data_IF_577281325527
#
_entry.id   IF_577281325527
#
_cell.length_a   1.000
_cell.length_b   1.000
_cell.length_c   1.000
_cell.angle_alpha   90.00
_cell.angle_beta   90.00
_cell.angle_gamma   90.00
#
_symmetry.space_group_name_H-M   'P 1'
#
loop_
_entity.id
_entity.type
_entity.pdbx_description
1 polymer ?
#
# COMPACT_ATOMS: atom_id res chain seq x y z
N UNK A 1 26.91 13.19 -3.00
CA UNK A 1 25.90 12.41 -3.74
C UNK A 1 25.21 11.94 -2.59
N UNK A 2 23.73 11.97 -2.43
CA UNK A 2 23.14 11.79 -1.75
C UNK A 2 22.82 10.05 -1.50
N UNK A 3 23.28 9.61 -0.52
CA UNK A 3 23.04 8.11 -0.38
C UNK A 3 21.60 7.82 -0.79
N UNK A 4 21.43 6.91 -2.05
CA UNK A 4 20.41 6.30 -2.51
C UNK A 4 19.68 5.38 -1.13
N UNK A 5 18.22 5.76 -0.83
CA UNK A 5 17.57 5.08 0.37
C UNK A 5 17.62 3.84 -0.44
N UNK A 6 18.52 2.80 -0.02
CA UNK A 6 17.60 1.13 -0.54
C UNK A 6 17.16 0.55 0.82
N UNK A 7 15.98 0.12 0.09
CA UNK A 7 14.61 -0.71 1.03
C UNK A 7 15.51 -2.22 0.86
N UNK A 8 14.87 -2.69 1.80
CA UNK A 8 15.06 -4.58 1.88
C UNK A 8 13.52 -4.56 0.95
N UNK A 9 13.15 -5.26 0.24
CA UNK A 9 11.83 -6.50 0.12
C UNK A 9 11.09 -6.43 1.03
N UNK A 10 11.28 -6.58 2.06
CA UNK A 10 10.48 -6.96 3.58
C UNK A 10 10.43 -6.03 4.62
N UNK A 11 11.33 -4.43 4.55
CA UNK A 11 11.01 -3.36 4.77
C UNK A 11 10.07 -2.49 4.11
N UNK A 12 10.31 -2.52 2.43
CA UNK A 12 8.85 -1.99 1.82
C UNK A 12 8.07 -2.80 1.53
N UNK A 13 7.65 -4.08 1.89
CA UNK A 13 6.35 -4.63 2.39
C UNK A 13 5.86 -3.90 3.42
N UNK A 14 6.15 -4.06 4.57
CA UNK A 14 5.74 -3.52 5.89
C UNK A 14 5.61 -2.06 5.81
N UNK A 15 5.92 -1.77 5.29
CA UNK A 15 5.77 0.24 4.38
C UNK A 15 4.49 0.58 4.29
N UNK A 16 4.35 -0.40 2.79
CA UNK A 16 3.41 -1.09 2.20
C UNK A 16 1.97 -1.35 2.98
N UNK A 17 2.19 -2.13 4.01
CA UNK A 17 0.98 -2.52 4.50
C UNK A 17 0.62 -1.36 5.98
N UNK A 18 1.57 -0.59 6.51
CA UNK A 18 1.07 0.00 6.88
C UNK A 18 0.58 1.42 6.07
N UNK A 19 1.39 1.80 4.89
CA UNK A 19 0.53 2.87 3.99
C UNK A 19 -1.08 2.32 3.30
N UNK A 20 -1.25 1.15 2.76
CA UNK A 20 -2.67 0.70 2.76
C UNK A 20 -3.71 0.41 4.01
N UNK A 21 -3.23 0.72 5.26
CA UNK A 21 -3.96 0.43 6.64
C UNK A 21 -4.68 1.88 6.46
N UNK A 22 -3.27 2.90 6.59
CA UNK A 22 -3.74 4.44 6.96
C UNK A 22 -4.62 4.46 5.66
N UNK A 23 -4.29 4.57 4.23
CA UNK A 23 -5.29 5.04 3.14
C UNK A 23 -6.14 4.47 3.26
N UNK A 24 -6.80 3.41 3.39
CA UNK A 24 -8.28 2.55 3.44
C UNK A 24 -9.13 3.63 4.67
N UNK A 25 -8.44 3.39 5.76
CA UNK A 25 -8.83 3.97 6.78
C UNK A 25 -9.46 5.50 6.78
N UNK A 26 -8.20 6.42 5.98
CA UNK A 26 -8.97 7.50 5.66
C UNK A 26 -9.83 7.92 4.55
N UNK A 27 -10.20 6.61 3.50
CA UNK A 27 -10.68 6.95 2.51
C UNK A 27 -12.36 6.17 3.12
N UNK A 28 -12.46 5.00 4.32
CA UNK A 28 -13.65 4.84 4.26
C UNK A 28 -13.99 5.98 5.81
N UNK A 29 -13.43 7.26 5.94
CA UNK A 29 -13.99 7.95 6.90
C UNK A 29 -14.25 9.19 6.35
N UNK A 30 -13.66 9.67 5.35
CA UNK A 30 -13.77 10.46 4.53
C UNK A 30 -14.72 10.28 3.43
N UNK A 31 -14.80 9.27 2.44
CA UNK A 31 -14.88 9.15 1.39
C UNK A 31 -16.15 8.64 1.06
N UNK A 32 -17.56 9.35 2.07
CA UNK A 32 -18.67 8.54 2.01
C UNK A 32 -19.34 8.70 0.80
N UNK A 33 -19.03 9.72 0.03
CA UNK A 33 -19.62 10.20 -1.37
C UNK A 33 -19.23 9.42 -2.69
N UNK A 34 -18.08 8.12 -1.97
CA UNK A 34 -17.45 7.27 -3.11
C UNK A 34 -18.08 6.08 -2.60
N UNK A 35 -18.71 4.80 -4.16
CA UNK A 35 -18.35 3.91 -4.12
C UNK A 35 -17.81 3.16 -3.72
N UNK A 36 -17.60 1.67 -3.41
CA UNK A 36 -16.93 0.81 -2.85
C UNK A 36 -15.39 0.64 -3.98
N UNK A 37 -16.33 0.20 -5.40
CA UNK A 37 -14.78 0.42 -6.04
C UNK A 37 -13.91 1.48 -6.63
N UNK A 38 -14.48 2.66 -6.51
CA UNK A 38 -14.42 3.58 -6.67
C UNK A 38 -13.38 4.26 -5.71
N UNK A 39 -13.45 4.24 -4.06
CA UNK A 39 -12.73 3.93 -2.98
C UNK A 39 -11.49 3.40 -3.20
N UNK A 40 -11.76 1.80 -3.89
CA UNK A 40 -10.53 1.16 -4.36
C UNK A 40 -10.05 1.75 -5.40
N UNK A 41 -9.74 1.99 -6.10
CA UNK A 41 -9.37 2.62 -7.67
C UNK A 41 -8.38 3.92 -6.85
N UNK A 42 -9.07 4.81 -6.05
CA UNK A 42 -8.18 6.06 -5.06
C UNK A 42 -6.96 5.24 -4.24
N UNK A 43 -7.58 4.78 -3.49
CA UNK A 43 -6.71 4.17 -2.29
C UNK A 43 -5.54 3.42 -3.44
N UNK A 44 -5.49 2.69 -4.55
CA UNK A 44 -4.84 2.10 -5.80
C UNK A 44 -3.66 3.13 -6.18
N UNK A 45 -4.20 4.30 -6.75
CA UNK A 45 -3.83 5.06 -7.20
C UNK A 45 -2.63 6.08 -6.37
N UNK A 46 -3.30 5.93 -4.42
CA UNK A 46 -2.29 6.57 -3.39
C UNK A 46 -1.03 6.09 -3.49
N UNK A 47 -1.48 4.53 -3.58
CA UNK A 47 -0.43 4.03 -2.99
C UNK A 47 0.35 3.88 -4.06
N UNK A 48 0.17 4.04 -5.55
CA UNK A 48 1.14 3.67 -6.20
C UNK A 48 2.13 4.77 -6.61
N UNK A 49 1.48 6.56 -6.31
CA UNK A 49 2.01 7.64 -5.63
C UNK A 49 3.04 7.51 -4.69
N UNK A 50 2.33 6.88 -3.88
CA UNK A 50 3.64 6.62 -2.61
C UNK A 50 4.57 5.81 -2.95
N UNK A 51 4.45 4.57 -3.48
CA UNK A 51 5.54 3.82 -3.97
C UNK A 51 6.81 4.38 -4.74
N UNK A 52 6.03 5.42 -5.69
CA UNK A 52 7.09 5.93 -6.93
C UNK A 52 7.98 7.04 -6.07
N UNK A 53 7.31 7.64 -4.75
CA UNK A 53 8.39 8.59 -4.35
C UNK A 53 9.38 8.21 -3.29
N UNK A 54 8.55 7.41 -2.31
CA UNK A 54 9.36 6.31 -1.37
C UNK A 54 10.16 5.71 -1.85
N UNK A 55 10.22 4.69 -2.69
CA UNK A 55 11.03 3.16 -3.10
C UNK A 55 12.12 3.99 -4.37
N UNK A 56 12.91 4.41 -4.35
CA UNK A 56 14.42 4.59 -5.81
C UNK A 56 14.73 3.75 -5.87
N UNK A 57 14.52 2.47 -5.22
CA UNK A 57 15.32 0.90 -5.18
C UNK A 57 15.36 0.30 -4.37
N UNK A 58 14.32 -1.03 -4.26
CA UNK A 58 14.23 -2.09 -3.69
C UNK A 58 15.15 -3.48 -4.19
N UNK A 59 15.60 -3.33 -2.87
CA UNK A 59 17.23 -4.39 -3.09
C UNK A 59 16.67 -5.84 -2.55
N UNK A 60 16.08 -6.61 -3.51
CA UNK A 60 16.21 -7.67 -3.18
C UNK A 60 16.66 -8.83 -3.23
N UNK A 61 17.13 -9.17 -1.14
CA UNK A 61 18.25 -10.46 -1.06
C UNK A 61 18.02 -11.74 -2.34
N UNK A 62 19.15 -12.09 -2.32
CA UNK A 62 19.35 -13.38 -3.10
C UNK A 62 18.93 -13.36 -4.74
N UNK A 63 19.48 -11.99 -5.50
CA UNK A 63 18.88 -11.81 -6.52
C UNK A 63 20.37 -11.78 -7.61
N UNK A 64 21.24 -12.47 -8.67
CA UNK A 64 22.04 -12.69 -8.92
C UNK A 64 21.88 -11.36 -9.95
N UNK A 65 23.11 -10.52 -9.93
CA UNK A 65 23.00 -9.17 -11.12
C UNK A 65 22.86 -9.36 -12.05
N UNK A 66 22.85 -10.39 -13.07
CA UNK A 66 22.05 -10.20 -14.50
C UNK A 66 21.10 -10.49 -14.27
N UNK A 67 20.22 -11.03 -13.20
CA UNK A 67 18.64 -10.67 -13.10
C UNK A 67 18.13 -9.14 -12.69
N UNK A 68 18.86 -8.76 -11.92
CA UNK A 68 18.70 -7.39 -11.10
C UNK A 68 17.82 -6.93 -11.44
N UNK A 69 18.02 -6.03 -13.02
CA UNK A 69 17.56 -5.39 -13.69
C UNK A 69 16.01 -5.91 -14.16
N UNK A 70 15.84 -7.17 -14.68
CA UNK A 70 14.39 -7.22 -14.98
C UNK A 70 13.97 -7.51 -13.95
N UNK A 71 13.98 -8.11 -12.60
CA UNK A 71 13.41 -7.58 -11.69
C UNK A 71 12.88 -6.53 -10.52
N UNK A 72 14.08 -5.53 -10.97
CA UNK A 72 13.33 -3.84 -10.72
C UNK A 72 12.45 -3.89 -11.55
N UNK A 73 12.35 -4.43 -12.80
CA UNK A 73 11.15 -3.90 -13.51
C UNK A 73 9.83 -4.91 -12.83
N UNK A 74 9.83 -5.76 -12.51
CA UNK A 74 8.61 -6.38 -11.82
C UNK A 74 8.31 -5.98 -10.43
N UNK A 75 8.82 -5.83 -9.91
CA UNK A 75 8.89 -5.66 -7.93
C UNK A 75 7.85 -4.79 -7.94
N UNK A 76 7.79 -3.68 -8.43
CA UNK A 76 6.46 -2.79 -8.37
C UNK A 76 5.30 -3.17 -8.74
N UNK A 77 5.16 -3.58 -9.85
CA UNK A 77 3.66 -4.72 -9.98
C UNK A 77 3.53 -6.09 -9.63
N UNK A 78 4.62 -6.51 -9.27
CA UNK A 78 4.02 -7.76 -7.91
C UNK A 78 3.38 -7.02 -7.01
N UNK A 79 3.92 -6.39 -5.92
CA UNK A 79 3.75 -5.28 -4.94
C UNK A 79 2.47 -4.66 -5.26
N UNK A 80 2.21 -3.92 -6.20
CA UNK A 80 0.86 -3.75 -6.34
C UNK A 80 -0.40 -4.42 -6.47
N UNK A 81 0.29 -6.13 -7.04
CA UNK A 81 -1.14 -6.52 -7.24
C UNK A 81 -1.36 -7.23 -6.09
N UNK A 82 -0.54 -7.24 -4.85
CA UNK A 82 -0.46 -7.61 -3.50
C UNK A 82 -0.87 -6.93 -2.61
N UNK A 83 -0.66 -5.58 -2.95
CA UNK A 83 -1.58 -3.91 -2.11
C UNK A 83 -3.09 -4.77 -2.65
N UNK A 84 -3.51 -4.48 -4.16
CA UNK A 84 -4.61 -4.40 -4.16
C UNK A 84 -5.58 -5.44 -3.67
N UNK A 85 -5.09 -7.04 -3.39
CA UNK A 85 -5.42 -7.80 -2.66
C UNK A 85 -5.56 -7.51 -0.84
N UNK A 86 -4.65 -6.89 -0.44
CA UNK A 86 -4.47 -6.46 0.80
C UNK A 86 -5.37 -5.26 1.31
N UNK A 87 -5.79 -4.22 0.10
CA UNK A 87 -7.27 -3.29 0.25
C UNK A 87 -8.40 -3.83 0.43
N UNK A 88 -8.46 -5.38 -0.03
CA UNK A 88 -10.08 -6.06 0.14
C UNK A 88 -10.06 -6.42 1.49
N UNK A 89 -8.67 -7.06 1.84
CA UNK A 89 -8.58 -8.13 3.29
C UNK A 89 -8.64 -6.83 4.06
N UNK A 90 -8.27 -5.99 3.64
CA UNK A 90 -8.32 -4.84 5.20
C UNK A 90 -9.99 -4.06 5.44
N UNK A 91 -9.95 -3.87 3.88
CA UNK A 91 -11.15 -3.01 4.62
C UNK A 91 -12.49 -4.65 5.18
N UNK A 92 -11.96 -5.54 5.31
CA UNK A 92 -12.95 -6.26 5.79
C UNK A 92 -12.86 -6.55 6.88
N UNK A 93 -11.30 -6.30 7.26
CA UNK A 93 -10.91 -7.03 8.48
C UNK A 93 -11.39 -5.64 9.30
N UNK A 94 -11.06 -4.23 8.46
CA UNK A 94 -11.84 -3.11 9.73
C UNK A 94 -13.34 -3.43 10.05
N UNK A 95 -13.81 -3.45 8.70
CA UNK A 95 -15.44 -3.76 8.98
C UNK A 95 -15.58 -4.56 10.32
N UNK A 96 -15.29 -5.58 10.20
CA UNK A 96 -15.46 -7.29 11.17
C UNK A 96 -14.97 -6.34 12.32
N UNK A 97 -14.08 -5.88 12.53
CA UNK A 97 -13.40 -5.65 13.74
C UNK A 97 -14.32 -4.14 14.25
N UNK A 98 -15.15 -3.63 13.58
CA UNK A 98 -15.20 -2.61 13.74
C UNK A 98 -14.79 -0.69 14.07
N UNK A 99 -13.36 -1.09 13.40
CA UNK A 99 -12.77 0.46 13.19
C UNK A 99 -13.22 1.11 12.38
N UNK A 100 -14.74 1.13 11.41
CA UNK A 100 -15.45 1.87 10.96
C UNK A 100 -16.66 2.58 11.65
N UNK A 101 -16.80 2.24 12.82
CA UNK A 101 -17.75 2.68 13.77
C UNK A 101 -17.47 3.99 14.41
N UNK A 102 -18.25 4.83 13.22
CA UNK A 102 -18.26 6.03 14.01
C UNK A 102 -18.55 6.41 15.34
N UNK A 103 -18.13 6.56 16.15
CA UNK A 103 -18.27 7.02 17.24
C UNK A 103 -19.19 8.09 17.16
N UNK A 104 -20.76 7.58 17.08
CA UNK A 104 -21.76 8.66 17.64
C UNK A 104 -21.39 9.42 18.68
N UNK A 105 -22.04 10.78 18.38
CA UNK A 105 -21.45 11.88 19.57
C UNK A 105 -21.87 11.47 20.53
N UNK A 106 -21.52 10.55 21.51
CA UNK A 106 -22.22 10.37 23.02
C UNK A 106 -21.58 11.44 23.80
N UNK A 107 -22.26 12.38 23.98
CA UNK A 107 -22.27 13.60 25.04
C UNK A 107 -21.82 14.76 24.25
#
# INVERSE_FOLDING_TARGET
MGEVRKFALDEAWKLLQLATASVVQIIETFGDELSGPDKKVLAMQLLNNFYDKFFLVVDVPFVPSFVESIIHKYIKNILMIMVSATIDATVTIFRNTGVFIRKEAGL
#
